data_IF_362828029048
#
_entry.id   IF_362828029048
#
_cell.length_a   1.000
_cell.length_b   1.000
_cell.length_c   1.000
_cell.angle_alpha   90.00
_cell.angle_beta   90.00
_cell.angle_gamma   90.00
#
_symmetry.space_group_name_H-M   'P 1'
#
loop_
_entity.id
_entity.type
_entity.pdbx_description
1 polymer ?
#
# COMPACT_ATOMS: atom_id res chain seq x y z
N UNK A 1 16.18 -12.37 -0.33
CA UNK A 1 16.72 -12.25 -1.94
C UNK A 1 15.96 -10.55 -1.97
N UNK A 2 16.67 -9.42 -2.45
CA UNK A 2 15.88 -7.94 -2.35
C UNK A 2 14.91 -8.06 -3.53
N UNK A 3 13.31 -7.82 -3.00
CA UNK A 3 12.42 -8.18 -3.95
C UNK A 3 11.88 -6.55 -5.17
N UNK A 4 12.23 -5.40 -4.60
CA UNK A 4 12.35 -4.59 -5.44
C UNK A 4 13.15 -4.69 -6.68
N UNK A 5 13.13 -3.85 -7.34
CA UNK A 5 13.40 -3.82 -8.46
C UNK A 5 14.64 -2.89 -9.02
N UNK A 6 14.40 -1.71 -7.95
CA UNK A 6 15.85 -0.93 -7.95
C UNK A 6 16.06 -0.26 -6.38
N UNK A 7 17.43 -0.55 -6.30
CA UNK A 7 18.29 -0.36 -4.72
C UNK A 7 18.93 -1.46 -4.56
N UNK A 8 20.02 -1.23 -4.29
CA UNK A 8 21.05 -2.40 -3.66
C UNK A 8 20.93 -2.81 -2.34
N UNK A 9 21.71 -3.59 -1.71
CA UNK A 9 21.96 -4.40 -0.52
C UNK A 9 22.04 -3.31 0.26
N UNK A 10 23.10 -2.48 0.02
CA UNK A 10 23.36 -0.72 0.98
C UNK A 10 22.09 0.26 1.33
N UNK A 11 21.98 0.44 -0.17
CA UNK A 11 20.59 0.98 -0.10
C UNK A 11 19.35 0.89 1.00
N UNK A 12 18.90 -0.46 0.87
CA UNK A 12 18.09 -0.52 1.25
C UNK A 12 18.48 -1.05 2.80
N UNK A 13 19.89 -1.41 2.87
CA UNK A 13 19.93 -1.53 4.63
C UNK A 13 20.65 -0.26 5.49
N UNK A 14 20.59 0.92 4.61
CA UNK A 14 21.02 2.16 5.10
C UNK A 14 19.34 2.76 5.59
N UNK A 15 19.09 2.98 4.83
CA UNK A 15 17.22 3.26 4.62
C UNK A 15 16.66 2.51 6.09
N UNK A 16 16.65 1.46 5.51
CA UNK A 16 15.77 1.06 6.67
C UNK A 16 16.17 1.08 8.73
N UNK A 17 18.03 0.92 8.38
CA UNK A 17 18.56 1.23 9.65
C UNK A 17 18.25 3.50 10.28
N UNK A 18 17.89 3.88 9.45
CA UNK A 18 17.60 5.08 9.15
C UNK A 18 16.07 5.17 9.44
N UNK A 19 15.28 4.11 8.98
CA UNK A 19 13.59 4.65 9.35
C UNK A 19 13.32 3.85 10.99
N UNK A 20 14.03 2.55 11.27
CA UNK A 20 14.16 2.04 12.58
C UNK A 20 14.50 2.93 14.01
N UNK A 21 15.66 3.96 13.60
CA UNK A 21 16.15 4.74 14.20
C UNK A 21 15.11 6.23 14.07
N UNK A 22 14.56 6.49 13.29
CA UNK A 22 13.42 7.54 13.08
C UNK A 22 12.25 6.83 14.31
N UNK A 23 11.42 5.88 13.76
CA UNK A 23 10.47 4.88 14.67
C UNK A 23 10.95 5.03 16.20
N UNK A 24 11.88 4.63 15.97
CA UNK A 24 12.41 4.32 17.78
C UNK A 24 11.97 5.95 18.22
N UNK A 25 12.67 6.62 17.77
CA UNK A 25 12.83 8.58 18.39
C UNK A 25 11.35 9.16 18.27
N UNK A 26 10.64 8.91 17.34
CA UNK A 26 9.17 9.09 17.40
C UNK A 26 8.21 8.81 18.47
N UNK A 27 8.35 7.30 18.82
CA UNK A 27 7.89 6.90 19.34
C UNK A 27 8.40 7.01 21.15
N UNK A 28 9.47 7.57 21.78
CA UNK A 28 9.93 8.49 22.50
C UNK A 28 9.32 9.65 22.43
N UNK A 29 9.22 10.14 21.61
CA UNK A 29 8.54 12.05 21.14
C UNK A 29 6.89 11.91 21.46
N UNK A 30 6.47 10.74 21.01
CA UNK A 30 5.04 10.79 21.32
C UNK A 30 4.63 10.44 22.41
N UNK A 31 5.60 10.04 23.16
CA UNK A 31 5.48 9.40 25.00
C UNK A 31 5.76 11.09 25.36
N UNK A 32 5.89 11.70 25.49
CA UNK A 32 6.44 13.15 25.84
C UNK A 32 5.42 14.20 25.08
N UNK A 33 5.17 15.06 26.28
CA UNK A 33 3.69 15.95 26.12
C UNK A 33 4.75 16.73 24.65
N UNK A 34 3.68 16.90 23.85
CA UNK A 34 3.95 17.88 22.53
C UNK A 34 4.75 19.05 22.84
N UNK A 35 5.85 19.71 22.22
CA UNK A 35 6.34 20.82 22.05
C UNK A 35 5.45 21.83 21.20
N UNK A 36 4.47 21.33 20.33
CA UNK A 36 3.77 22.06 19.33
C UNK A 36 2.34 21.23 19.30
N UNK A 37 1.52 21.37 20.46
CA UNK A 37 0.06 20.70 20.53
C UNK A 37 -0.75 20.81 18.94
N UNK A 38 -0.33 22.02 18.85
CA UNK A 38 -1.43 22.18 17.56
C UNK A 38 -1.17 21.94 16.51
N UNK A 39 0.13 21.14 16.02
CA UNK A 39 1.03 20.00 15.06
C UNK A 39 0.44 18.46 15.57
N UNK A 40 0.30 18.34 16.93
CA UNK A 40 0.41 16.90 17.48
C UNK A 40 -0.85 15.95 16.48
N UNK A 41 -1.49 16.48 16.25
CA UNK A 41 -2.62 15.24 15.27
C UNK A 41 -1.84 15.08 13.82
N UNK A 42 -0.80 16.14 13.37
CA UNK A 42 -0.56 15.95 11.69
C UNK A 42 0.70 15.20 12.06
N UNK A 43 1.32 15.24 13.29
CA UNK A 43 2.64 14.53 13.53
C UNK A 43 2.22 13.28 13.60
N UNK A 44 1.37 12.75 14.47
CA UNK A 44 0.94 11.26 14.85
C UNK A 44 0.45 10.64 13.48
N UNK A 45 -0.23 11.47 12.56
CA UNK A 45 -0.65 11.35 11.05
C UNK A 45 0.82 10.52 10.01
N UNK A 46 1.38 11.53 10.46
CA UNK A 46 3.02 11.69 9.28
C UNK A 46 3.27 10.06 10.29
N UNK A 47 3.21 9.73 11.11
CA UNK A 47 4.21 8.77 11.88
C UNK A 47 3.47 7.34 11.48
N UNK A 48 1.89 7.50 11.30
CA UNK A 48 1.36 6.15 10.84
C UNK A 48 1.52 6.00 9.53
N UNK A 49 1.84 7.24 8.30
CA UNK A 49 2.52 6.80 7.25
C UNK A 49 3.45 6.72 7.45
N UNK A 50 4.20 6.95 8.02
CA UNK A 50 6.00 6.45 8.47
C UNK A 50 6.27 4.84 8.41
N UNK A 51 5.19 4.41 9.29
CA UNK A 51 4.79 2.96 9.46
C UNK A 51 4.84 1.90 8.58
N UNK A 52 3.66 2.73 8.02
CA UNK A 52 3.67 2.06 6.37
C UNK A 52 4.50 2.10 5.36
N UNK A 53 4.89 2.97 5.47
CA UNK A 53 6.34 3.21 4.42
C UNK A 53 7.89 2.37 5.02
N UNK A 54 7.52 1.93 6.12
CA UNK A 54 8.67 1.21 6.52
C UNK A 54 8.50 -0.36 6.57
N UNK A 55 7.25 -0.62 6.78
CA UNK A 55 7.17 -2.23 6.08
C UNK A 55 6.71 -2.46 4.90
N UNK A 56 6.47 -1.48 3.71
CA UNK A 56 6.85 -1.44 2.23
C UNK A 56 8.17 -1.86 2.08
N UNK A 57 8.76 -0.62 2.65
CA UNK A 57 10.44 -0.67 2.28
C UNK A 57 11.16 -1.96 3.07
N UNK A 58 10.69 -3.13 4.04
CA UNK A 58 10.76 -4.45 4.42
C UNK A 58 10.71 -5.21 3.56
N UNK A 59 9.15 -5.07 2.92
CA UNK A 59 8.99 -5.95 1.64
C UNK A 59 9.67 -5.97 0.81
N UNK A 60 9.67 -4.85 0.07
CA UNK A 60 10.87 -4.12 -0.83
C UNK A 60 12.40 -4.65 -0.81
N UNK A 61 13.06 -4.88 0.87
CA UNK A 61 14.23 -5.17 0.64
C UNK A 61 14.09 -7.44 1.10
N UNK A 62 13.09 -7.64 1.18
CA UNK A 62 13.21 -9.16 1.14
C UNK A 62 12.95 -9.87 2.32
N UNK A 63 12.48 -8.93 3.77
CA UNK A 63 12.05 -9.35 4.72
C UNK A 63 11.18 -10.44 4.40
N UNK A 64 10.97 -11.49 5.64
CA UNK A 64 10.40 -12.34 5.66
C UNK A 64 8.73 -12.06 5.88
N UNK A 65 7.59 -12.36 4.95
CA UNK A 65 6.13 -11.90 4.88
C UNK A 65 5.47 -11.71 6.17
N UNK A 66 6.03 -13.12 6.82
CA UNK A 66 5.12 -13.14 7.97
C UNK A 66 5.52 -11.86 9.39
N UNK A 67 6.56 -11.17 8.80
CA UNK A 67 6.98 -10.67 10.02
C UNK A 67 6.98 -8.85 9.43
N UNK A 68 5.76 -8.50 8.60
CA UNK A 68 5.46 -7.73 7.97
C UNK A 68 4.11 -6.91 9.07
N UNK A 69 3.47 -8.03 9.59
CA UNK A 69 2.57 -7.74 10.35
C UNK A 69 2.56 -6.95 11.69
N UNK A 70 3.50 -7.41 11.97
CA UNK A 70 4.32 -6.67 13.41
C UNK A 70 4.17 -5.29 13.78
N UNK A 71 3.77 -4.56 12.18
CA UNK A 71 3.93 -3.09 12.49
C UNK A 71 2.78 -2.38 12.10
N UNK A 72 1.57 -3.05 11.85
CA UNK A 72 0.40 -2.80 12.36
C UNK A 72 -0.29 -2.03 13.54
N UNK A 73 0.27 -2.36 14.26
CA UNK A 73 -0.10 -1.97 16.04
C UNK A 73 -0.02 -0.61 16.15
N UNK A 74 1.25 -0.08 15.82
CA UNK A 74 2.16 1.17 15.24
C UNK A 74 1.11 2.31 14.77
N UNK A 75 1.09 1.86 13.55
CA UNK A 75 0.32 2.15 12.56
C UNK A 75 -1.28 2.89 13.39
N UNK A 76 -1.76 1.71 13.78
CA UNK A 76 -3.19 2.01 13.84
C UNK A 76 -3.33 2.71 14.92
N UNK A 77 -2.44 2.96 16.35
CA UNK A 77 -2.29 3.46 17.13
C UNK A 77 -1.78 5.11 17.03
N UNK A 78 -1.18 4.91 16.14
CA UNK A 78 -0.83 6.67 15.60
C UNK A 78 -1.89 7.09 14.52
N UNK A 79 -2.76 6.70 13.94
CA UNK A 79 -3.67 6.93 13.27
C UNK A 79 -5.14 7.45 14.26
N UNK A 80 -5.15 6.47 14.87
CA UNK A 80 -6.27 6.45 15.83
C UNK A 80 -6.25 7.96 17.15
N UNK A 81 -4.61 7.92 17.66
CA UNK A 81 -4.02 9.11 18.39
C UNK A 81 -4.04 10.44 17.35
N UNK A 82 -3.79 10.05 16.01
CA UNK A 82 -3.95 11.46 15.50
C UNK A 82 -5.64 11.99 15.05
N UNK A 83 -6.45 11.09 15.04
CA UNK A 83 -8.07 11.33 15.05
C UNK A 83 -8.23 11.95 16.46
N UNK A 84 -8.28 11.67 17.65
CA UNK A 84 -8.23 11.99 19.28
C UNK A 84 -7.95 13.48 19.06
N UNK A 85 -7.00 13.41 18.85
CA UNK A 85 -5.84 14.81 19.14
C UNK A 85 -6.90 15.57 18.02
N UNK A 86 -6.55 15.37 16.50
CA UNK A 86 -7.32 16.55 15.83
C UNK A 86 -9.18 16.83 16.40
N UNK A 87 -10.19 15.52 17.03
CA UNK A 87 -11.13 16.27 17.42
C UNK A 87 -10.96 17.15 18.41
N UNK A 88 -9.97 17.01 19.87
CA UNK A 88 -9.62 17.60 20.65
C UNK A 88 -9.02 19.01 20.21
N UNK A 89 -8.06 18.99 19.72
CA UNK A 89 -7.42 20.41 19.62
C UNK A 89 -8.29 21.29 18.46
N UNK A 90 -9.19 21.03 17.48
CA UNK A 90 -10.34 21.42 15.91
C UNK A 90 -10.93 21.97 16.86
N UNK A 91 -11.59 21.64 18.69
CA UNK A 91 -12.79 21.60 18.90
C UNK A 91 -12.36 23.50 19.80
N UNK A 92 -10.61 22.90 20.73
CA UNK A 92 -10.50 24.00 21.88
C UNK A 92 -9.60 24.82 20.73
N UNK A 93 -9.68 25.01 19.97
CA UNK A 93 -8.98 26.17 18.94
C UNK A 93 -9.60 26.78 18.24
N UNK A 94 -11.10 26.47 17.53
CA UNK A 94 -12.14 27.11 16.98
C UNK A 94 -11.29 26.61 15.25
N UNK A 95 -10.50 25.72 15.03
CA UNK A 95 -10.23 25.20 13.85
C UNK A 95 -10.84 24.31 13.06
N UNK A 96 -10.87 24.44 11.57
CA UNK A 96 -11.53 23.92 10.60
C UNK A 96 -10.50 22.01 10.37
N UNK A 97 -9.80 22.60 10.14
CA UNK A 97 -8.64 21.29 9.88
C UNK A 97 -7.30 21.56 11.25
N UNK A 98 -7.11 20.25 11.85
CA UNK A 98 -5.71 20.24 12.41
C UNK A 98 -4.77 19.79 11.50
N UNK A 99 -4.95 18.95 10.52
CA UNK A 99 -4.05 18.12 9.28
C UNK A 99 -4.63 18.96 8.14
N UNK A 100 -3.27 18.11 7.61
CA UNK A 100 -3.13 18.83 5.71
C UNK A 100 -3.99 17.64 4.93
N UNK A 101 -4.27 16.63 5.33
CA UNK A 101 -4.56 15.20 4.96
C UNK A 101 -5.90 15.09 4.79
N UNK A 102 -6.73 14.69 3.71
CA UNK A 102 -8.40 14.67 3.32
C UNK A 102 -9.01 13.19 3.76
N UNK A 103 -9.19 13.09 5.11
CA UNK A 103 -9.71 11.81 4.90
C UNK A 103 -11.11 11.14 4.43
N UNK A 104 -11.02 11.44 3.03
CA UNK A 104 -12.38 11.28 2.42
C UNK A 104 -12.63 10.39 1.64
N UNK A 105 -13.09 9.42 1.72
CA UNK A 105 -12.81 7.89 0.11
C UNK A 105 -12.63 8.54 -1.56
N UNK A 106 -13.52 9.61 -1.11
CA UNK A 106 -13.24 10.40 -3.35
C UNK A 106 -11.77 11.07 -3.11
N UNK A 107 -11.24 11.40 -1.89
CA UNK A 107 -9.61 11.70 -2.39
C UNK A 107 -8.71 10.28 -2.88
N UNK A 108 -8.15 10.58 -3.23
CA UNK A 108 -7.29 9.29 -4.47
C UNK A 108 -6.51 8.85 -3.32
N UNK A 109 -5.87 10.07 -2.56
CA UNK A 109 -4.80 9.86 -1.80
C UNK A 109 -5.08 8.75 -0.67
N UNK A 110 -6.05 9.11 0.01
CA UNK A 110 -6.73 8.59 1.05
C UNK A 110 -7.45 7.18 0.97
N UNK A 111 -8.08 7.17 -0.54
CA UNK A 111 -8.55 5.94 -0.93
C UNK A 111 -7.41 4.81 -1.27
N UNK A 112 -6.24 5.40 -1.72
CA UNK A 112 -5.08 4.65 -2.00
C UNK A 112 -4.60 3.37 -0.90
N UNK A 113 -4.47 4.96 0.43
CA UNK A 113 -3.97 4.68 1.65
C UNK A 113 -4.72 3.48 2.54
N UNK A 114 -5.58 3.58 2.24
CA UNK A 114 -7.24 2.49 2.73
C UNK A 114 -6.71 1.43 2.46
N UNK A 115 -6.93 1.17 0.90
CA UNK A 115 -7.00 0.20 0.16
C UNK A 115 -5.58 -1.05 0.47
N UNK A 116 -4.52 -0.03 0.32
CA UNK A 116 -2.99 -0.38 0.50
C UNK A 116 -3.07 -1.13 1.83
N UNK A 117 -3.75 -0.58 2.93
CA UNK A 117 -3.79 -0.87 4.22
C UNK A 117 -4.76 -2.30 4.11
N UNK A 118 -6.03 -2.04 3.76
CA UNK A 118 -6.75 -3.32 3.59
C UNK A 118 -6.20 -4.62 2.82
N UNK A 119 -5.83 -4.13 1.96
CA UNK A 119 -4.66 -5.20 1.08
C UNK A 119 -3.94 -6.34 2.27
N UNK A 120 -3.08 -5.57 2.70
CA UNK A 120 -1.98 -5.77 3.30
C UNK A 120 -2.69 -6.59 4.66
N UNK A 121 -3.73 -6.02 5.22
CA UNK A 121 -4.65 -6.42 6.29
C UNK A 121 -4.86 -7.72 6.06
N UNK A 122 -5.60 -8.19 4.78
CA UNK A 122 -6.13 -9.15 4.64
C UNK A 122 -4.93 -10.61 3.99
N UNK A 123 -3.73 -10.14 3.05
CA UNK A 123 -2.38 -10.93 2.91
C UNK A 123 -1.50 -11.45 3.94
N UNK A 124 -1.74 -10.18 5.16
CA UNK A 124 -0.93 -10.81 6.05
C UNK A 124 -1.96 -11.29 7.73
N UNK A 125 -2.95 -11.28 7.30
CA UNK A 125 -3.95 -12.63 8.38
C UNK A 125 -3.66 -11.59 9.49
N UNK A 126 -4.01 -10.39 9.51
CA UNK A 126 -3.51 -9.58 10.77
C UNK A 126 -5.29 -10.43 11.84
N UNK A 127 -4.81 -10.15 13.34
CA UNK A 127 -5.73 -10.19 14.57
C UNK A 127 -7.01 -9.50 13.83
N UNK A 128 -8.39 -10.03 14.26
CA UNK A 128 -9.52 -9.47 14.12
C UNK A 128 -9.66 -8.43 14.88
N UNK A 129 -9.15 -8.10 15.94
CA UNK A 129 -9.21 -6.93 16.79
C UNK A 129 -8.13 -5.83 15.90
N UNK A 130 -7.13 -5.92 15.28
CA UNK A 130 -6.83 -5.05 14.24
C UNK A 130 -7.51 -4.94 13.20
N UNK A 131 -8.01 -6.14 12.75
CA UNK A 131 -9.12 -5.47 11.63
C UNK A 131 -10.16 -4.68 11.95
N UNK A 132 -10.93 -5.20 12.79
CA UNK A 132 -11.65 -3.93 13.17
C UNK A 132 -11.44 -2.62 13.66
N UNK A 133 -10.12 -2.78 14.25
CA UNK A 133 -9.68 -1.13 14.27
C UNK A 133 -9.43 -0.31 12.88
N UNK A 134 -8.81 -1.26 11.86
CA UNK A 134 -8.62 -1.10 11.04
C UNK A 134 -9.67 -0.20 9.88
N UNK A 135 -10.80 -1.73 10.15
CA UNK A 135 -12.34 -1.03 9.26
C UNK A 135 -12.65 0.22 10.02
N UNK A 136 -12.66 0.62 11.12
CA UNK A 136 -13.26 1.62 11.83
C UNK A 136 -12.75 2.74 11.14
N UNK A 137 -11.45 3.08 11.05
CA UNK A 137 -10.85 3.74 10.70
C UNK A 137 -11.02 4.04 9.12
N UNK A 138 -11.03 3.44 8.58
CA UNK A 138 -11.26 3.20 6.49
C UNK A 138 -12.82 4.13 6.88
N UNK A 139 -13.57 3.73 7.90
CA UNK A 139 -15.04 4.14 7.80
C UNK A 139 -16.36 3.20 7.33
N UNK A 140 -17.06 4.10 7.55
CA UNK A 140 -18.54 3.11 7.28
C UNK A 140 -18.79 2.83 5.74
N UNK A 141 -19.28 1.81 5.35
CA UNK A 141 -19.18 1.25 4.13
C UNK A 141 -20.60 1.76 3.42
N UNK A 142 -20.71 1.30 2.29
CA UNK A 142 -21.59 1.91 0.98
C UNK A 142 -21.07 3.10 0.16
N UNK A 143 -19.80 2.99 0.18
CA UNK A 143 -19.40 4.37 -0.19
C UNK A 143 -18.37 4.41 -1.76
N UNK A 144 -18.23 3.06 -1.83
CA UNK A 144 -17.28 2.46 -2.78
C UNK A 144 -17.67 0.96 -3.42
N UNK A 145 -17.84 0.91 -4.38
CA UNK A 145 -18.56 -0.38 -4.79
C UNK A 145 -17.33 -2.13 -4.27
N UNK A 146 -15.77 -1.54 -5.22
CA UNK A 146 -15.15 -2.24 -4.65
C UNK A 146 -13.87 -2.45 -3.73
N UNK A 147 -13.29 -1.22 -2.89
CA UNK A 147 -12.99 -1.55 -1.49
C UNK A 147 -14.18 -1.80 -0.72
N UNK A 148 -15.36 -1.55 -1.13
CA UNK A 148 -16.29 -2.56 0.29
C UNK A 148 -16.61 -4.11 -0.07
N UNK A 149 -16.79 -4.38 -1.09
CA UNK A 149 -16.63 -5.80 -1.71
C UNK A 149 -15.17 -6.69 -0.94
N UNK A 150 -14.48 -5.55 -1.20
CA UNK A 150 -12.68 -6.16 -0.48
C UNK A 150 -12.99 -5.97 0.82
N UNK A 151 -13.30 -5.55 1.75
CA UNK A 151 -13.26 -5.47 3.41
C UNK A 151 -14.69 -6.72 3.72
N UNK A 152 -15.90 -6.52 3.04
CA UNK A 152 -16.80 -7.67 3.01
C UNK A 152 -16.21 -9.01 3.33
N UNK A 153 -15.26 -8.92 2.16
CA UNK A 153 -14.99 -10.59 2.32
C UNK A 153 -14.88 -11.24 3.72
N UNK A 154 -14.23 -10.43 4.75
CA UNK A 154 -14.01 -10.68 5.84
C UNK A 154 -14.75 -9.88 7.23
N UNK A 155 -15.97 -8.99 6.64
CA UNK A 155 -16.70 -8.06 6.91
C UNK A 155 -18.00 -8.23 6.66
N UNK A 156 -18.64 -9.53 6.60
CA UNK A 156 -19.91 -9.71 5.79
C UNK A 156 -20.94 -8.73 5.92
N UNK A 157 -21.23 -8.44 7.30
CA UNK A 157 -21.86 -7.25 7.44
C UNK A 157 -21.53 -5.74 6.96
N UNK A 158 -20.83 -5.41 6.24
CA UNK A 158 -20.65 -4.07 5.31
C UNK A 158 -21.13 -3.80 4.17
N UNK A 159 -21.96 -2.55 4.66
CA UNK A 159 -22.85 -2.31 3.15
C UNK A 159 -21.76 -1.77 2.22
N UNK A 160 -22.20 -1.96 0.79
CA UNK A 160 -21.61 -2.31 -0.20
C UNK A 160 -22.50 -0.88 -1.11
N UNK A 161 -21.06 0.27 -1.73
CA UNK A 161 -21.39 1.02 -2.79
C UNK A 161 -21.97 0.88 -3.61
N UNK A 162 -22.70 1.63 -4.37
CA UNK A 162 -23.46 1.41 -5.83
C UNK A 162 -22.52 1.79 -7.12
N UNK A 163 -21.26 2.28 -6.94
CA UNK A 163 -20.40 2.89 -7.77
C UNK A 163 -19.14 3.10 -7.49
N UNK A 164 -17.85 3.16 -8.35
CA UNK A 164 -16.58 3.19 -8.06
C UNK A 164 -16.24 4.92 -7.97
N UNK A 165 -15.51 5.45 -6.69
CA UNK A 165 -15.23 6.31 -6.78
C UNK A 165 -14.08 6.64 -7.38
N UNK A 166 -12.96 5.96 -7.67
CA UNK A 166 -11.80 6.03 -8.59
C UNK A 166 -11.96 4.84 -9.17
N UNK A 167 -12.62 5.34 -11.22
CA UNK A 167 -12.70 4.64 -12.03
C UNK A 167 -11.10 3.87 -12.17
N UNK A 168 -10.49 4.77 -12.17
CA UNK A 168 -8.78 4.47 -12.98
C UNK A 168 -7.95 4.52 -12.30
N UNK A 169 -7.28 2.99 -11.90
CA UNK A 169 -7.37 2.11 -11.97
C UNK A 169 -8.41 0.80 -12.24
N UNK A 170 -9.22 1.35 -10.99
CA UNK A 170 -9.93 0.59 -10.44
C UNK A 170 -11.22 -0.43 -10.81
N UNK A 171 -11.45 0.20 -12.51
CA UNK A 171 -12.72 -0.69 -13.09
C UNK A 171 -12.01 -1.53 -13.48
N UNK A 172 -10.89 -1.51 -14.01
CA UNK A 172 -9.89 -2.69 -14.30
C UNK A 172 -10.27 -4.03 -13.22
N UNK A 173 -10.14 -4.06 -12.46
CA UNK A 173 -9.76 -4.50 -10.98
C UNK A 173 -11.13 -5.16 -10.74
N UNK A 174 -12.15 -4.40 -10.86
CA UNK A 174 -13.74 -4.57 -10.71
C UNK A 174 -14.04 -5.44 -12.06
N UNK A 175 -13.76 -5.26 -12.92
CA UNK A 175 -14.29 -5.94 -14.23
C UNK A 175 -13.55 -7.43 -13.86
N UNK A 176 -12.07 -7.62 -13.49
CA UNK A 176 -11.13 -8.77 -13.12
C UNK A 176 -11.95 -9.60 -12.33
N UNK A 177 -12.91 -9.16 -11.21
CA UNK A 177 -13.69 -9.63 -10.04
C UNK A 177 -14.87 -10.59 -10.66
N UNK A 178 -15.31 -9.39 -11.54
CA UNK A 178 -16.77 -9.87 -12.18
C UNK A 178 -16.65 -10.85 -13.25
N UNK A 179 -15.65 -11.24 -13.57
CA UNK A 179 -15.56 -11.84 -14.61
C UNK A 179 -15.57 -13.20 -14.31
N UNK A 180 -16.38 -14.50 -15.54
CA UNK A 180 -15.68 -15.47 -15.52
C UNK A 180 -14.49 -16.34 -14.95
N UNK A 181 -14.68 -17.16 -14.42
CA UNK A 181 -13.36 -17.61 -13.93
C UNK A 181 -12.04 -18.01 -15.12
N UNK A 182 -12.55 -18.23 -16.17
CA UNK A 182 -11.42 -18.30 -16.90
C UNK A 182 -10.78 -17.31 -17.84
N UNK A 183 -11.54 -15.96 -17.24
CA UNK A 183 -11.23 -14.49 -18.28
C UNK A 183 -10.33 -13.82 -16.70
N UNK A 184 -10.44 -14.21 -15.67
CA UNK A 184 -10.10 -13.28 -14.27
C UNK A 184 -8.61 -13.25 -14.56
N UNK A 185 -7.63 -13.69 -14.83
CA UNK A 185 -6.56 -14.04 -14.60
C UNK A 185 -5.77 -13.20 -15.82
N UNK A 186 -6.21 -13.22 -16.73
CA UNK A 186 -5.78 -12.26 -17.68
C UNK A 186 -6.47 -10.60 -17.96
N UNK A 187 -7.89 -10.56 -17.16
CA UNK A 187 -8.12 -9.35 -16.74
C UNK A 187 -7.45 -9.00 -15.52
N UNK A 188 -7.01 -9.95 -14.70
CA UNK A 188 -5.81 -9.60 -13.37
C UNK A 188 -4.78 -8.65 -13.63
N UNK A 189 -3.94 -9.76 -15.12
CA UNK A 189 -2.97 -8.91 -15.28
C UNK A 189 -2.72 -7.62 -16.50
N UNK A 190 -4.11 -7.26 -16.97
CA UNK A 190 -4.50 -6.50 -17.39
C UNK A 190 -4.90 -4.98 -16.25
N UNK A 191 -5.11 -5.22 -15.07
CA UNK A 191 -5.16 -4.86 -14.46
C UNK A 191 -3.36 -4.00 -13.90
N UNK A 192 -3.05 -5.01 -13.58
CA UNK A 192 -1.75 -5.02 -12.65
C UNK A 192 -0.44 -4.15 -14.14
N UNK A 193 -0.73 -4.40 -15.04
CA UNK A 193 -0.31 -3.60 -16.21
C UNK A 193 -0.53 -2.17 -16.30
N UNK A 194 -1.68 -1.83 -16.30
CA UNK A 194 -2.24 -0.27 -16.31
C UNK A 194 -2.15 -0.11 -15.00
N UNK A 195 -2.21 -0.44 -14.03
CA UNK A 195 -2.13 0.24 -12.48
C UNK A 195 -1.33 1.69 -11.90
N UNK A 196 -0.17 0.86 -12.02
CA UNK A 196 1.35 2.27 -12.49
C UNK A 196 0.71 3.42 -13.08
N UNK A 197 0.87 3.11 -14.40
CA UNK A 197 0.32 4.22 -15.82
C UNK A 197 -1.04 4.77 -15.15
N UNK A 198 -1.82 4.41 -15.04
CA UNK A 198 -2.95 5.18 -14.83
C UNK A 198 -3.07 5.73 -13.31
N UNK A 199 -2.16 5.40 -12.13
CA UNK A 199 -2.26 5.89 -11.14
C UNK A 199 -1.19 7.54 -11.40
N UNK A 200 -0.93 7.70 -12.46
CA UNK A 200 -0.25 8.74 -12.55
C UNK A 200 -1.36 9.98 -12.90
N UNK A 201 -1.64 10.99 -12.24
CA UNK A 201 -2.80 11.88 -12.18
C UNK A 201 -2.00 13.16 -12.02
N UNK A 202 -2.70 14.11 -12.16
CA UNK A 202 -1.98 16.18 -12.03
C UNK A 202 -2.99 16.51 -11.06
N UNK A 203 -2.59 17.16 -10.12
CA UNK A 203 -3.28 18.08 -9.26
C UNK A 203 -4.20 17.31 -8.12
N UNK A 204 -4.57 17.84 -7.54
CA UNK A 204 -5.57 17.43 -6.73
C UNK A 204 -5.71 15.83 -6.37
N UNK A 205 -6.04 15.15 -7.59
CA UNK A 205 -5.54 14.08 -7.97
C UNK A 205 -4.13 13.01 -7.61
N UNK A 206 -2.92 13.97 -7.71
CA UNK A 206 -1.74 13.37 -7.67
C UNK A 206 -1.60 12.43 -6.45
N UNK A 207 -1.24 10.94 -6.52
CA UNK A 207 -0.69 10.33 -5.51
C UNK A 207 0.75 11.04 -4.90
N UNK A 208 0.71 11.23 -3.40
CA UNK A 208 1.90 11.50 -2.37
C UNK A 208 3.25 11.19 -2.65
N UNK A 209 2.63 9.67 -2.94
CA UNK A 209 4.06 8.81 -3.33
C UNK A 209 4.56 8.59 -4.87
N UNK A 210 3.47 9.16 -5.72
CA UNK A 210 3.82 9.02 -6.94
C UNK A 210 5.08 9.45 -7.48
N UNK A 211 4.89 10.70 -7.09
CA UNK A 211 5.60 11.69 -7.52
C UNK A 211 7.05 11.56 -7.16
N UNK A 212 7.43 11.45 -6.05
CA UNK A 212 8.82 11.07 -5.48
C UNK A 212 9.20 9.28 -5.83
N UNK A 213 8.26 8.52 -6.41
CA UNK A 213 8.97 7.19 -6.72
C UNK A 213 8.87 7.27 -8.28
N UNK A 214 8.75 8.18 -9.32
CA UNK A 214 8.84 8.73 -10.58
C UNK A 214 10.20 9.73 -10.90
N UNK A 215 10.27 10.32 -10.33
CA UNK A 215 11.40 11.21 -10.03
C UNK A 215 12.88 10.72 -10.98
N UNK A 216 13.34 11.42 -11.62
CA UNK A 216 14.84 11.26 -12.28
C UNK A 216 15.96 10.35 -11.07
N UNK A 217 15.91 10.32 -10.20
CA UNK A 217 16.61 10.22 -9.02
C UNK A 217 16.14 9.36 -7.75
N UNK A 218 15.03 8.44 -7.60
CA UNK A 218 13.99 8.24 -6.88
C UNK A 218 14.55 7.65 -5.26
N UNK A 219 15.98 6.66 -5.56
CA UNK A 219 17.18 6.71 -4.56
C UNK A 219 17.62 7.62 -3.90
N UNK A 220 17.98 8.87 -4.23
CA UNK A 220 18.70 9.68 -3.75
C UNK A 220 17.94 11.01 -3.10
N UNK A 221 16.73 10.87 -3.37
CA UNK A 221 15.27 11.57 -2.83
C UNK A 221 15.04 10.98 -1.38
N UNK A 222 15.42 9.63 -1.61
CA UNK A 222 14.95 8.99 -0.39
C UNK A 222 13.95 8.31 -0.02
N UNK A 223 12.59 8.57 -1.10
CA UNK A 223 10.94 8.48 -1.19
C UNK A 223 11.02 7.29 -2.00
N UNK A 224 12.04 6.58 -2.41
CA UNK A 224 11.23 5.18 -2.61
C UNK A 224 11.23 3.85 -1.92
N UNK A 225 10.23 3.18 -1.51
CA UNK A 225 10.11 2.29 -0.67
C UNK A 225 9.67 1.17 -1.20
N UNK A 226 9.48 1.05 -2.85
CA UNK A 226 9.00 -0.21 -3.68
C UNK A 226 7.60 0.33 -4.55
N UNK A 227 7.16 -0.17 -5.32
CA UNK A 227 6.13 0.20 -6.65
C UNK A 227 5.23 -1.15 -6.32
N UNK A 228 4.13 -1.07 -5.40
CA UNK A 228 3.75 -2.41 -4.96
C UNK A 228 1.79 -2.78 -5.20
N UNK A 229 1.29 -3.08 -5.99
CA UNK A 229 -0.12 -3.00 -6.49
C UNK A 229 -0.85 -3.82 -5.34
N UNK A 230 -0.99 -3.12 -3.87
CA UNK A 230 -1.54 -3.97 -2.92
C UNK A 230 -2.75 -4.45 -3.28
N UNK A 231 -3.62 -3.81 -4.11
CA UNK A 231 -4.65 -3.58 -4.66
C UNK A 231 -5.27 -5.45 -5.18
N UNK A 232 -4.03 -5.87 -6.31
CA UNK A 232 -4.70 -6.84 -6.78
C UNK A 232 -4.40 -7.89 -5.93
N UNK A 233 -3.47 -7.88 -4.98
CA UNK A 233 -3.14 -9.08 -4.23
C UNK A 233 -4.26 -9.05 -2.52
N UNK A 234 -5.15 -7.67 -2.59
CA UNK A 234 -6.39 -8.14 -1.86
C UNK A 234 -7.51 -8.44 -2.43
N UNK A 235 -7.31 -8.42 -3.85
CA UNK A 235 -8.77 -9.02 -4.71
C UNK A 235 -8.37 -10.86 -4.64
N UNK A 236 -7.58 -10.96 -5.13
CA UNK A 236 -6.38 -12.36 -5.05
C UNK A 236 -7.28 -13.28 -3.94
N UNK A 237 -6.87 -12.37 -2.36
CA UNK A 237 -7.31 -13.24 -1.22
C UNK A 237 -8.52 -12.96 -1.12
N UNK A 238 -8.78 -11.78 -1.53
CA UNK A 238 -10.66 -11.94 -1.02
C UNK A 238 -11.33 -12.87 -1.79
N UNK A 239 -11.16 -12.63 -3.60
CA UNK A 239 -11.87 -13.78 -4.49
C UNK A 239 -11.46 -15.10 -5.10
N UNK A 240 -10.21 -15.21 -4.50
CA UNK A 240 -9.60 -16.37 -4.73
C UNK A 240 -9.53 -16.48 -6.60
N UNK A 241 -8.82 -15.09 -6.91
CA UNK A 241 -8.67 -14.92 -8.54
C UNK A 241 -7.50 -15.67 -8.29
N UNK A 242 -7.38 -16.30 -9.86
CA UNK A 242 -5.83 -17.22 -10.42
C UNK A 242 -4.87 -15.89 -10.72
N UNK A 243 -3.60 -15.71 -10.04
CA UNK A 243 -2.69 -14.97 -10.31
C UNK A 243 -1.59 -15.15 -10.88
N UNK A 244 -1.78 -16.32 -10.89
CA UNK A 244 -0.33 -17.09 -11.87
C UNK A 244 0.17 -16.42 -13.43
N UNK A 245 -0.61 -15.55 -14.25
CA UNK A 245 0.21 -14.83 -15.04
C UNK A 245 0.68 -13.19 -14.28
N UNK A 246 0.53 -13.41 -13.10
CA UNK A 246 0.95 -11.70 -12.61
C UNK A 246 2.05 -11.97 -12.10
N UNK A 247 2.85 -12.98 -11.92
CA UNK A 247 4.10 -13.72 -11.13
C UNK A 247 4.60 -13.59 -12.31
N UNK A 248 5.91 -12.62 -11.14
CA UNK A 248 7.41 -12.29 -11.61
C UNK A 248 7.08 -10.53 -12.49
N UNK A 249 5.73 -10.06 -12.28
CA UNK A 249 5.91 -8.43 -12.67
C UNK A 249 6.02 -7.55 -12.27
N UNK A 250 6.88 -6.39 -12.42
CA UNK A 250 7.26 -5.78 -11.64
C UNK A 250 6.69 -5.11 -10.60
N UNK A 251 5.65 -4.56 -10.58
CA UNK A 251 4.68 -3.81 -9.29
C UNK A 251 3.84 -5.27 -8.77
N UNK A 252 3.52 -6.25 -8.69
CA UNK A 252 3.30 -7.15 -8.56
C UNK A 252 2.98 -8.19 -7.03
N UNK A 253 2.88 -8.26 -5.80
CA UNK A 253 3.70 -8.50 -5.21
C UNK A 253 3.01 -10.08 -4.53
N UNK A 254 3.33 -10.74 -5.43
CA UNK A 254 3.08 -11.92 -5.35
C UNK A 254 3.64 -12.82 -4.08
N UNK A 255 4.76 -12.84 -3.84
CA UNK A 255 5.42 -12.89 -2.44
C UNK A 255 4.40 -12.96 -1.23
N UNK A 256 3.83 -12.18 -1.09
CA UNK A 256 2.46 -12.34 -0.07
C UNK A 256 1.04 -13.06 -0.34
N UNK A 257 1.12 -13.80 -1.36
CA UNK A 257 0.28 -14.44 -1.99
C UNK A 257 0.90 -16.11 -1.94
N UNK A 258 2.10 -16.08 -2.51
CA UNK A 258 3.00 -17.18 -2.51
C UNK A 258 4.15 -17.10 -1.83
N UNK A 259 4.78 -17.42 -0.15
CA UNK A 259 5.58 -16.80 0.78
C UNK A 259 6.55 -17.92 -0.10
N UNK A 260 7.61 -17.63 -0.40
CA UNK A 260 8.53 -18.83 -0.89
C UNK A 260 8.90 -20.05 0.63
N UNK A 261 8.14 -21.04 1.18
CA UNK A 261 8.69 -21.83 1.62
C UNK A 261 9.80 -21.82 2.03
N UNK A 262 10.87 -21.63 2.98
CA UNK A 262 12.14 -21.60 3.02
C UNK A 262 12.86 -22.92 2.72
N UNK A 263 12.39 -23.29 1.97
CA UNK A 263 12.89 -25.09 1.74
C UNK A 263 12.27 -25.18 0.10
N UNK A 264 11.77 -24.58 -1.12
CA UNK A 264 11.65 -25.56 -2.29
C UNK A 264 11.99 -24.48 -3.23
N UNK A 265 12.52 -24.85 -4.83
CA UNK A 265 12.83 -24.68 -5.84
C UNK A 265 13.21 -23.01 -6.15
N UNK A 266 14.93 -23.33 -6.54
CA UNK A 266 15.12 -22.33 -7.67
C UNK A 266 15.05 -23.13 -8.46
N UNK A 267 14.50 -22.81 -9.53
CA UNK A 267 13.87 -23.13 -10.82
C UNK A 267 14.67 -21.58 -11.67
N UNK A 268 15.85 -21.50 -12.12
CA UNK A 268 16.33 -20.96 -13.41
C UNK A 268 14.74 -19.80 -14.45
N UNK A 269 15.00 -18.31 -13.95
CA UNK A 269 14.49 -17.65 -15.01
C UNK A 269 15.72 -17.49 -15.43
N UNK A 270 15.98 -17.60 -17.17
CA UNK A 270 16.94 -16.97 -18.41
C UNK A 270 16.57 -15.83 -18.26
N UNK A 271 17.43 -15.19 -18.62
CA UNK A 271 17.13 -13.54 -18.61
C UNK A 271 17.41 -13.31 -20.24
N UNK A 272 15.37 -12.84 -20.62
CA UNK A 272 15.24 -12.52 -21.87
C UNK A 272 15.84 -11.46 -22.30
N UNK A 273 16.78 -11.92 -23.60
CA UNK A 273 18.00 -11.21 -24.18
C UNK A 273 16.58 -9.50 -25.00
N UNK A 274 16.83 -8.74 -24.43
CA UNK A 274 15.81 -7.13 -24.87
C UNK A 274 16.05 -7.13 -26.55
N UNK A 275 14.73 -6.44 -26.79
CA UNK A 275 14.88 -6.46 -28.41
C UNK A 275 16.33 -5.47 -29.32
N UNK A 276 17.26 -4.94 -28.59
CA UNK A 276 18.09 -3.88 -29.30
C UNK A 276 19.23 -4.52 -29.93
N UNK A 277 19.14 -6.06 -29.38
CA UNK A 277 20.33 -6.82 -30.38
C UNK A 277 19.98 -7.53 -31.81
N UNK A 278 19.15 -6.90 -32.39
CA UNK A 278 18.48 -7.21 -34.01
C UNK A 278 19.23 -6.36 -35.13
N UNK A 279 20.17 -5.28 -34.61
CA UNK A 279 20.38 -4.35 -35.57
C UNK A 279 22.09 -4.15 -35.79
N UNK A 280 23.06 -5.32 -35.40
CA UNK A 280 24.31 -5.32 -35.96
C UNK A 280 24.64 -7.09 -36.41
N UNK A 281 24.77 -6.76 -37.68
CA UNK A 281 24.96 -8.37 -37.85
C UNK A 281 24.24 -8.53 -39.66
N UNK A 282 25.21 -7.77 -40.65
CA UNK A 282 25.23 -8.27 -41.79
C UNK A 282 25.93 -6.95 -42.55
N UNK A 283 27.37 -7.17 -42.19
CA UNK A 283 28.10 -7.24 -43.65
C UNK A 283 29.17 -8.49 -43.24
#
# INVERSE_FOLDING_TARGET
MIRAPIGDSQYWSVRHNKDLEWIARVNKIMSEPSANPVYAPQFAFQYAKDNLRFMISGYSRGAGVDSLAQYFPNLLDAWELSNQLSEKICAEKNLESCRDWIFDLSDLNHYNWCFWLVGLALVLEISDELWLRLVSLVGEGGQDQLLDRIISSRQSGRAIGSGLLHAKPYARLLKAIDAPKMEQAGLLLEFVEHWYPELNRRGENQLWWYVFGDSKKPLEMGSYFGRWCFEAVAAVKAFGLDDTQCLGHEQYPGDLMHPSDSSSCISQVEPKKGWLSRLLGKV
#
